data_IF_585492492677
#
_entry.id   IF_585492492677
#
_cell.length_a   1.000
_cell.length_b   1.000
_cell.length_c   1.000
_cell.angle_alpha   90.00
_cell.angle_beta   90.00
_cell.angle_gamma   90.00
#
_symmetry.space_group_name_H-M   'P 1'
#
loop_
_entity.id
_entity.type
_entity.pdbx_description
1 polymer ?
#
# COMPACT_ATOMS: atom_id res chain seq x y z
N UNK A 1 -63.62 -11.81 13.76
CA UNK A 1 -63.70 -11.76 12.01
C UNK A 1 -62.88 -10.26 11.60
N UNK A 2 -62.21 -10.36 11.10
CA UNK A 2 -61.16 -9.03 10.30
C UNK A 2 -61.40 -7.60 10.92
N UNK A 3 -60.35 -7.30 10.68
CA UNK A 3 -58.97 -7.15 9.96
C UNK A 3 -58.01 -5.73 10.37
N UNK A 4 -56.74 -6.56 10.42
CA UNK A 4 -55.88 -5.34 10.67
C UNK A 4 -54.26 -5.76 10.42
N UNK A 5 -54.00 -6.24 8.77
CA UNK A 5 -52.38 -6.49 8.82
C UNK A 5 -52.19 -5.22 8.06
N UNK A 6 -51.30 -4.71 8.69
CA UNK A 6 -50.27 -3.64 8.06
C UNK A 6 -49.13 -3.85 8.66
N UNK A 7 -48.29 -4.42 7.70
CA UNK A 7 -46.93 -4.18 7.74
C UNK A 7 -45.80 -3.77 8.50
N UNK A 8 -45.83 -5.15 9.16
CA UNK A 8 -44.01 -5.30 9.76
C UNK A 8 -43.25 -6.07 8.82
N UNK A 9 -43.34 -6.27 7.56
CA UNK A 9 -41.80 -6.74 7.12
C UNK A 9 -40.97 -5.47 5.97
N UNK A 10 -40.40 -4.56 6.74
CA UNK A 10 -39.57 -3.74 6.03
C UNK A 10 -38.40 -3.30 7.54
N UNK A 11 -37.75 -4.21 8.56
CA UNK A 11 -37.32 -4.02 9.06
C UNK A 11 -35.87 -4.68 9.83
N UNK A 12 -35.84 -5.86 9.13
CA UNK A 12 -34.60 -7.01 9.17
C UNK A 12 -33.65 -7.20 8.25
N UNK A 13 -33.43 -6.12 7.43
CA UNK A 13 -32.54 -6.09 6.18
C UNK A 13 -31.42 -5.05 6.82
N UNK A 14 -32.19 -3.81 7.66
CA UNK A 14 -30.51 -3.12 8.34
C UNK A 14 -29.62 -3.56 9.28
N UNK A 15 -29.83 -4.76 9.83
CA UNK A 15 -29.13 -5.29 10.76
C UNK A 15 -27.82 -6.46 10.43
N UNK A 16 -28.06 -6.63 9.38
CA UNK A 16 -26.66 -7.30 8.54
C UNK A 16 -25.74 -6.68 7.54
N UNK A 17 -26.12 -5.48 7.86
CA UNK A 17 -25.02 -4.77 6.78
C UNK A 17 -23.41 -4.22 7.44
N UNK A 18 -23.37 -4.57 9.06
CA UNK A 18 -22.08 -4.67 9.42
C UNK A 18 -21.46 -5.69 9.94
N UNK A 19 -22.06 -6.88 9.71
CA UNK A 19 -21.49 -8.07 9.47
C UNK A 19 -20.26 -8.63 8.17
N UNK A 20 -19.60 -7.41 7.80
CA UNK A 20 -18.31 -7.83 6.82
C UNK A 20 -17.32 -6.31 7.48
N UNK A 21 -16.68 -6.01 8.57
CA UNK A 21 -15.47 -5.74 8.81
C UNK A 21 -14.56 -6.85 8.44
N UNK A 22 -13.91 -7.26 7.23
CA UNK A 22 -12.22 -7.91 7.23
C UNK A 22 -11.26 -6.20 6.95
N UNK A 23 -11.25 -5.88 7.93
CA UNK A 23 -10.34 -4.82 7.79
C UNK A 23 -9.28 -4.92 8.97
N UNK A 24 -8.21 -4.56 8.48
CA UNK A 24 -6.86 -4.83 9.25
C UNK A 24 -7.03 -3.66 10.14
N UNK A 25 -7.99 -3.22 10.93
CA UNK A 25 -7.79 -2.27 12.49
C UNK A 25 -6.52 -2.71 13.24
N UNK A 26 -6.13 -1.29 13.63
CA UNK A 26 -5.31 -1.32 14.49
C UNK A 26 -5.06 -2.23 15.68
N UNK A 27 -3.99 -2.94 15.91
CA UNK A 27 -3.79 -3.76 17.30
C UNK A 27 -5.10 -3.38 18.43
N UNK A 28 -5.96 -4.39 19.11
CA UNK A 28 -7.03 -3.62 19.58
C UNK A 28 -6.15 -3.21 21.42
N UNK A 29 -6.36 -1.95 21.31
CA UNK A 29 -5.84 -1.07 22.63
C UNK A 29 -6.73 -1.75 23.36
N UNK A 30 -6.18 -2.31 24.57
CA UNK A 30 -7.05 -2.86 25.84
C UNK A 30 -6.49 -1.99 27.16
N UNK A 31 -7.44 -1.36 27.24
CA UNK A 31 -7.52 -0.30 28.74
C UNK A 31 -7.65 -1.32 29.89
N UNK A 32 -7.94 -0.47 30.77
CA UNK A 32 -8.13 -1.08 32.20
C UNK A 32 -9.60 -0.96 32.40
N UNK A 33 -10.26 -1.51 33.12
CA UNK A 33 -11.44 -2.70 33.08
C UNK A 33 -12.47 -2.72 32.24
N UNK A 34 -11.26 -3.32 30.96
CA UNK A 34 -12.34 -3.93 29.64
C UNK A 34 -12.94 -2.84 28.77
N UNK A 35 -11.87 -1.55 28.75
CA UNK A 35 -12.39 -0.12 27.63
C UNK A 35 -11.41 -1.19 26.80
N UNK A 36 -12.45 -0.92 25.81
CA UNK A 36 -10.63 -1.49 24.05
C UNK A 36 -11.53 -0.61 23.40
N UNK A 37 -10.26 -0.26 22.30
CA UNK A 37 -10.19 1.06 21.15
C UNK A 37 -9.64 0.33 19.98
N UNK A 38 -10.24 0.66 19.12
CA UNK A 38 -9.60 0.41 17.47
C UNK A 38 -9.34 2.12 17.02
N UNK A 39 -8.29 2.46 16.12
CA UNK A 39 -7.95 3.57 15.81
C UNK A 39 -8.00 3.20 14.17
N UNK A 40 -8.89 4.12 13.58
CA UNK A 40 -9.28 4.42 12.20
C UNK A 40 -8.69 5.97 11.89
N UNK A 41 -9.07 6.07 10.47
CA UNK A 41 -8.96 7.29 10.22
C UNK A 41 -9.78 7.10 8.80
N UNK A 42 -10.67 8.20 8.41
CA UNK A 42 -10.71 9.08 7.55
C UNK A 42 -10.38 9.72 7.06
N UNK A 43 -9.41 9.50 6.17
CA UNK A 43 -7.98 10.57 5.06
C UNK A 43 -8.43 11.55 4.28
N UNK A 44 -8.21 12.50 4.49
CA UNK A 44 -8.45 13.73 3.60
C UNK A 44 -8.03 13.35 2.45
N UNK A 45 -8.98 13.78 1.32
CA UNK A 45 -8.83 13.50 0.01
C UNK A 45 -9.24 12.21 -0.31
N UNK A 46 -9.21 11.01 -0.06
CA UNK A 46 -9.75 9.81 -0.67
C UNK A 46 -11.36 9.20 0.10
N UNK A 47 -11.78 9.09 -1.06
CA UNK A 47 -13.04 8.30 -0.88
C UNK A 47 -12.88 6.50 -1.01
N UNK A 48 -13.55 6.05 -0.04
CA UNK A 48 -13.29 4.40 0.36
C UNK A 48 -11.83 3.43 0.73
N UNK A 49 -11.69 4.31 1.81
CA UNK A 49 -10.49 4.09 2.41
C UNK A 49 -10.92 2.98 3.41
N UNK A 50 -9.91 1.90 2.98
CA UNK A 50 -10.37 0.63 4.05
C UNK A 50 -9.41 0.95 5.07
N UNK A 51 -9.56 0.39 6.56
CA UNK A 51 -8.69 1.11 7.88
C UNK A 51 -7.44 -0.07 7.98
N UNK A 52 -6.22 1.13 7.23
CA UNK A 52 -5.10 -0.41 7.51
C UNK A 52 -3.87 0.47 8.67
N UNK A 53 -3.19 -0.62 9.02
CA UNK A 53 -2.28 -0.25 10.45
C UNK A 53 -1.42 0.84 9.86
N UNK A 54 -1.82 2.26 10.15
CA UNK A 54 -0.83 3.41 9.83
C UNK A 54 -1.43 4.38 11.28
N UNK A 55 -0.33 4.56 11.87
CA UNK A 55 -0.32 5.56 12.72
C UNK A 55 -0.05 6.80 12.60
N UNK A 56 0.77 6.93 11.47
CA UNK A 56 1.05 8.25 10.37
C UNK A 56 -0.41 8.49 9.31
N UNK A 57 -0.35 9.99 9.53
CA UNK A 57 -1.90 10.33 8.48
C UNK A 57 -1.65 11.86 8.06
N UNK A 58 -1.90 12.26 6.80
CA UNK A 58 -1.65 13.79 6.39
C UNK A 58 -2.34 14.58 7.12
N UNK A 59 -1.42 15.35 7.21
CA UNK A 59 -2.62 16.65 7.74
C UNK A 59 -4.22 16.79 7.06
N UNK A 60 -4.59 17.41 8.00
CA UNK A 60 -6.21 17.50 8.08
C UNK A 60 -6.71 16.37 8.07
N UNK A 61 -6.29 15.21 8.40
CA UNK A 61 -7.04 14.10 8.24
C UNK A 61 -7.94 13.96 9.61
N UNK A 62 -9.31 12.79 9.26
CA UNK A 62 -10.02 13.13 10.69
C UNK A 62 -9.73 11.51 11.20
N UNK A 63 -9.26 11.06 12.30
CA UNK A 63 -8.92 10.02 12.67
C UNK A 63 -10.26 9.83 14.09
N UNK A 64 -11.09 8.79 13.49
CA UNK A 64 -11.82 7.66 13.99
C UNK A 64 -11.63 6.66 14.89
N UNK A 65 -12.48 6.68 16.56
CA UNK A 65 -11.43 5.68 16.93
C UNK A 65 -12.98 4.74 17.57
N UNK A 66 -13.02 3.84 17.31
CA UNK A 66 -14.19 2.61 18.07
C UNK A 66 -13.55 2.37 18.92
N UNK A 67 -14.56 2.53 19.91
CA UNK A 67 -14.73 2.37 21.15
C UNK A 67 -15.51 1.26 21.65
N UNK A 68 -15.31 0.69 22.95
CA UNK A 68 -16.22 -0.34 23.36
C UNK A 68 -16.08 -0.39 25.22
N UNK A 69 -16.57 -0.15 25.58
CA UNK A 69 -16.93 -0.79 27.17
C UNK A 69 -18.18 -1.18 27.60
N UNK A 70 -18.13 -1.99 28.81
CA UNK A 70 -19.04 -2.92 29.37
C UNK A 70 -19.83 -1.91 30.29
N UNK A 71 -21.03 -1.36 30.76
CA UNK A 71 -21.13 -1.25 31.90
C UNK A 71 -23.12 -1.55 32.48
N UNK A 72 -23.69 -0.61 33.39
CA UNK A 72 -24.45 -1.00 34.18
C UNK A 72 -25.55 -0.15 32.90
N UNK A 73 -27.00 -1.72 33.12
CA UNK A 73 -28.03 -0.78 32.36
C UNK A 73 -28.85 -0.75 33.48
N UNK A 74 -30.14 0.36 32.76
CA UNK A 74 -31.15 0.44 34.05
C UNK A 74 -32.27 0.30 33.11
N UNK A 75 -33.32 -0.08 33.85
CA UNK A 75 -34.80 -0.24 33.73
C UNK A 75 -35.35 1.36 33.00
N UNK A 76 -35.71 1.29 31.75
CA UNK A 76 -36.50 1.94 31.37
C UNK A 76 -38.22 1.98 31.83
N UNK A 77 -38.91 2.75 32.57
CA UNK A 77 -40.25 1.87 33.18
C UNK A 77 -41.28 2.36 31.72
N UNK A 78 -41.09 3.32 31.13
CA UNK A 78 -42.18 3.29 29.63
C UNK A 78 -41.77 2.13 28.58
N UNK A 79 -40.77 1.67 28.25
CA UNK A 79 -40.87 0.39 27.36
C UNK A 79 -40.51 -0.52 27.89
N UNK A 80 -39.63 -0.89 29.44
CA UNK A 80 -39.28 -2.52 30.03
C UNK A 80 -38.42 -2.56 29.25
N UNK A 81 -37.95 -2.22 28.78
CA UNK A 81 -36.11 -1.99 28.17
C UNK A 81 -35.06 -1.41 29.22
N UNK A 82 -34.03 -2.48 29.07
CA UNK A 82 -32.91 -2.05 29.97
C UNK A 82 -32.17 -1.07 28.88
N UNK A 83 -31.27 -0.30 29.21
CA UNK A 83 -30.47 0.88 29.02
C UNK A 83 -28.93 1.21 29.36
N UNK A 84 -28.20 0.62 28.53
CA UNK A 84 -27.17 1.26 28.98
C UNK A 84 -26.67 2.91 28.98
N UNK A 85 -25.84 3.34 29.49
CA UNK A 85 -25.39 5.13 29.69
C UNK A 85 -24.39 5.24 29.91
N UNK A 86 -23.29 4.64 28.93
CA UNK A 86 -22.12 4.90 29.12
C UNK A 86 -21.74 6.03 27.95
N UNK A 87 -20.70 7.17 28.69
CA UNK A 87 -20.16 7.97 27.79
C UNK A 87 -18.93 7.83 27.82
N UNK A 88 -17.73 8.28 26.41
CA UNK A 88 -16.77 8.09 26.27
C UNK A 88 -15.96 9.42 26.31
N UNK A 89 -15.42 9.79 27.11
CA UNK A 89 -14.52 11.04 26.68
C UNK A 89 -12.83 10.36 26.21
N UNK A 90 -12.29 11.52 25.39
CA UNK A 90 -11.18 12.19 24.81
C UNK A 90 -10.51 12.62 25.55
N UNK A 91 -9.15 12.87 25.93
CA UNK A 91 -8.79 13.92 26.21
C UNK A 91 -7.03 13.50 25.42
N UNK A 92 -6.57 14.44 25.14
CA UNK A 92 -5.26 14.37 24.95
C UNK A 92 -4.60 15.82 24.31
N UNK A 93 -3.54 15.94 23.82
CA UNK A 93 -2.41 16.98 23.15
C UNK A 93 -1.95 17.27 21.98
N UNK A 94 -1.38 18.16 21.56
CA UNK A 94 -1.32 18.34 20.18
C UNK A 94 0.09 18.83 19.73
N UNK A 95 0.79 18.11 18.85
CA UNK A 95 1.98 18.64 18.40
C UNK A 95 2.07 20.43 18.79
N UNK A 96 3.22 21.28 18.71
CA UNK A 96 4.25 20.14 19.13
C UNK A 96 4.46 19.85 20.68
N UNK A 97 4.79 18.52 21.18
CA UNK A 97 4.94 18.06 22.32
C UNK A 97 6.02 18.59 23.03
N UNK A 98 6.25 19.42 24.29
CA UNK A 98 5.52 18.81 25.70
C UNK A 98 5.08 19.78 26.68
N UNK A 99 4.00 19.51 27.03
CA UNK A 99 2.52 19.52 25.82
C UNK A 99 2.34 20.65 25.25
N UNK A 100 1.87 20.53 24.16
CA UNK A 100 1.18 21.33 23.06
C UNK A 100 -0.18 21.45 23.44
N UNK A 101 -0.76 22.11 22.93
CA UNK A 101 -2.52 22.39 23.11
C UNK A 101 -3.47 21.79 23.39
N UNK A 102 -3.93 21.19 24.33
CA UNK A 102 -4.64 20.22 24.73
C UNK A 102 -5.92 20.32 23.64
N UNK A 103 -6.31 18.99 23.68
CA UNK A 103 -7.85 18.96 23.00
C UNK A 103 -8.51 17.64 23.33
N UNK A 104 -9.83 17.62 23.32
CA UNK A 104 -11.45 16.98 23.78
C UNK A 104 -12.20 16.60 22.88
N UNK A 105 -12.23 15.31 22.63
CA UNK A 105 -13.80 14.82 21.90
C UNK A 105 -14.52 13.44 23.00
N UNK A 106 -15.87 13.52 22.88
CA UNK A 106 -16.68 12.83 23.36
C UNK A 106 -17.75 12.02 22.69
N UNK A 107 -18.21 10.84 22.57
CA UNK A 107 -19.13 10.36 22.39
C UNK A 107 -20.02 9.68 23.33
N UNK A 108 -21.56 8.82 22.91
CA UNK A 108 -21.88 8.20 23.76
C UNK A 108 -22.75 7.01 23.26
N UNK A 109 -22.91 6.13 24.20
CA UNK A 109 -24.20 5.05 23.33
C UNK A 109 -25.25 4.51 23.75
N UNK A 110 -25.81 5.76 24.12
CA UNK A 110 -27.48 6.31 24.52
C UNK A 110 -28.42 5.80 23.81
N UNK A 111 -27.88 5.11 22.63
CA UNK A 111 -29.27 4.30 21.69
C UNK A 111 -29.31 3.27 20.98
N UNK A 112 -28.46 2.54 22.95
CA UNK A 112 -28.49 0.76 22.43
C UNK A 112 -29.41 0.46 23.39
N UNK A 113 -29.93 -0.73 23.09
CA UNK A 113 -31.27 -1.61 23.85
C UNK A 113 -30.54 -2.79 24.20
N UNK A 114 -30.72 -3.06 25.40
CA UNK A 114 -30.34 -4.44 26.36
C UNK A 114 -31.44 -5.09 25.97
N UNK A 115 -31.82 -6.11 25.19
CA UNK A 115 -33.29 -7.07 25.43
C UNK A 115 -32.82 -8.24 26.33
N UNK A 116 -32.10 -9.06 26.67
CA UNK A 116 -31.72 -9.53 27.06
C UNK A 116 -32.18 -9.45 28.83
N UNK A 117 -32.45 -8.37 29.10
CA UNK A 117 -32.52 -7.80 30.39
C UNK A 117 -31.43 -8.20 31.84
N UNK A 118 -30.25 -8.21 30.93
CA UNK A 118 -28.83 -8.53 31.93
C UNK A 118 -28.21 -6.86 32.29
N UNK A 119 -28.56 -7.43 33.67
CA UNK A 119 -27.78 -6.17 34.54
C UNK A 119 -26.41 -4.93 34.14
N UNK A 120 -25.55 -5.53 32.86
CA UNK A 120 -24.11 -5.09 32.09
C UNK A 120 -24.33 -5.44 30.93
N UNK A 121 -24.48 -4.41 30.04
CA UNK A 121 -24.04 -4.81 28.27
C UNK A 121 -22.74 -3.91 28.23
N UNK A 122 -22.23 -4.54 27.13
CA UNK A 122 -21.59 -4.38 26.49
C UNK A 122 -21.68 -3.00 25.05
N UNK A 123 -21.24 -1.76 25.08
CA UNK A 123 -21.47 -0.94 24.02
C UNK A 123 -20.51 -0.32 23.24
N UNK A 124 -20.98 0.55 22.27
CA UNK A 124 -19.91 1.10 21.22
C UNK A 124 -20.18 2.25 21.01
N UNK A 125 -19.36 2.89 20.92
CA UNK A 125 -19.12 4.61 20.23
C UNK A 125 -18.20 4.97 19.39
N UNK A 126 -18.19 5.82 18.41
CA UNK A 126 -16.96 6.29 17.66
C UNK A 126 -17.02 7.66 17.99
N UNK A 127 -15.84 7.93 18.26
CA UNK A 127 -14.76 9.39 18.77
C UNK A 127 -14.03 9.76 17.37
N UNK A 128 -14.47 11.22 17.19
CA UNK A 128 -14.09 11.32 16.07
C UNK A 128 -13.20 13.01 16.35
N UNK A 129 -12.00 12.86 15.98
CA UNK A 129 -11.26 14.32 15.90
C UNK A 129 -10.22 14.70 14.69
N UNK A 130 -10.50 15.95 14.26
CA UNK A 130 -9.72 16.44 13.14
C UNK A 130 -8.05 16.39 13.25
N UNK A 131 -7.14 16.01 12.70
CA UNK A 131 -5.59 16.62 12.88
C UNK A 131 -5.55 17.78 12.30
N UNK A 132 -4.75 18.69 12.73
CA UNK A 132 -4.38 20.40 12.11
C UNK A 132 -4.11 19.85 10.52
N UNK A 133 -4.59 21.26 9.90
CA UNK A 133 -4.18 20.71 8.62
C UNK A 133 -2.97 22.33 8.25
N UNK A 134 -2.48 22.28 9.51
CA UNK A 134 -1.48 23.36 9.88
C UNK A 134 -0.01 22.91 10.06
N UNK A 135 1.16 22.98 9.37
CA UNK A 135 2.35 22.57 9.16
C UNK A 135 3.25 22.99 10.31
N UNK A 136 2.67 23.72 11.29
CA UNK A 136 3.63 23.53 12.29
C UNK A 136 2.52 22.73 13.86
N UNK A 137 2.06 22.35 13.35
CA UNK A 137 1.22 21.20 14.34
C UNK A 137 1.44 19.80 13.52
N UNK A 138 2.20 19.99 12.78
CA UNK A 138 2.87 18.22 12.08
C UNK A 138 3.43 17.56 13.64
N UNK A 139 3.84 15.94 13.64
CA UNK A 139 3.89 15.65 14.55
C UNK A 139 3.04 14.88 15.68
N UNK A 140 3.35 14.36 17.14
CA UNK A 140 2.53 13.97 17.82
C UNK A 140 1.39 14.23 18.83
N UNK A 141 0.48 13.66 17.68
CA UNK A 141 -1.16 13.79 19.30
C UNK A 141 -0.99 12.31 19.92
N UNK A 142 -1.06 12.67 21.13
CA UNK A 142 -0.71 11.75 22.05
C UNK A 142 -2.59 12.07 23.26
N UNK A 143 -3.43 11.23 22.94
CA UNK A 143 -4.88 11.45 24.22
C UNK A 143 -4.77 9.96 24.59
N UNK A 144 -5.91 9.52 25.67
CA UNK A 144 -6.29 8.59 25.76
C UNK A 144 -8.15 8.67 25.99
N UNK A 145 -8.74 7.59 25.92
CA UNK A 145 -10.05 7.54 26.39
C UNK A 145 -10.62 7.37 27.80
N UNK A 146 -11.76 7.57 28.18
CA UNK A 146 -12.31 7.76 29.39
C UNK A 146 -13.67 6.71 29.18
N UNK A 147 -13.88 6.03 29.81
CA UNK A 147 -15.32 5.28 29.57
C UNK A 147 -15.83 5.84 30.95
N UNK A 148 -16.87 6.61 31.00
CA UNK A 148 -17.89 6.41 32.62
C UNK A 148 -19.70 6.20 32.34
N UNK A 149 -20.05 5.59 33.37
CA UNK A 149 -21.64 4.74 33.31
C UNK A 149 -22.23 5.92 34.32
N UNK A 150 -23.28 6.14 33.67
CA UNK A 150 -24.41 6.78 34.31
C UNK A 150 -25.17 6.57 35.44
N UNK A 151 -25.48 4.77 34.83
CA UNK A 151 -26.35 4.12 35.61
C UNK A 151 -25.39 3.23 37.02
N UNK A 152 -24.18 3.74 37.18
CA UNK A 152 -23.01 3.48 37.95
C UNK A 152 -22.86 4.53 38.76
N UNK A 153 -23.91 5.83 38.74
CA UNK A 153 -23.33 7.32 39.14
C UNK A 153 -22.00 8.24 38.80
N UNK A 154 -21.99 7.97 37.40
CA UNK A 154 -21.15 8.28 36.46
C UNK A 154 -19.49 8.20 36.76
N UNK A 155 -19.40 7.20 37.42
CA UNK A 155 -18.14 6.55 37.61
C UNK A 155 -17.48 6.03 36.60
N UNK A 156 -16.11 6.36 36.68
CA UNK A 156 -15.17 5.88 35.92
C UNK A 156 -15.17 4.17 36.13
N UNK A 157 -15.21 3.69 34.44
CA UNK A 157 -15.55 2.26 34.30
C UNK A 157 -14.17 1.33 33.71
N UNK A 158 -13.36 2.40 33.00
CA UNK A 158 -12.13 1.95 32.24
C UNK A 158 -11.52 3.46 31.60
N UNK A 159 -10.38 3.17 31.86
CA UNK A 159 -9.22 4.24 30.57
C UNK A 159 -8.72 2.88 29.49
N UNK A 160 -8.32 3.85 28.60
CA UNK A 160 -7.25 3.33 27.70
C UNK A 160 -5.87 3.53 28.14
N UNK A 161 -5.16 3.19 28.01
CA UNK A 161 -3.38 3.67 27.33
C UNK A 161 -3.84 4.61 26.79
N UNK A 162 -2.26 5.24 27.09
CA UNK A 162 -1.99 6.50 25.71
C UNK A 162 -1.96 5.65 24.37
N UNK A 163 -3.04 6.54 23.47
CA UNK A 163 -2.85 6.27 22.13
C UNK A 163 -2.39 7.52 21.47
N UNK A 164 -1.06 7.12 20.69
CA UNK A 164 -0.73 7.70 19.70
C UNK A 164 -0.66 7.93 18.21
N UNK A 165 -0.90 8.97 17.85
CA UNK A 165 -0.86 9.42 16.47
C UNK A 165 -0.55 10.10 15.69
N UNK A 166 0.53 10.55 14.44
CA UNK A 166 1.62 11.36 14.08
C UNK A 166 1.05 12.09 12.55
N UNK A 167 0.80 13.18 12.39
CA UNK A 167 0.22 13.53 11.40
C UNK A 167 1.42 14.16 10.54
N UNK A 168 1.92 13.86 10.05
CA UNK A 168 3.12 14.82 8.81
C UNK A 168 2.03 14.54 6.83
N UNK A 169 2.69 15.85 6.75
CA UNK A 169 2.49 16.28 5.46
C UNK A 169 2.65 15.11 4.15
N UNK A 170 3.74 14.57 4.48
CA UNK A 170 4.10 13.55 3.52
C UNK A 170 3.60 11.66 3.84
N UNK A 171 3.14 11.67 5.45
CA UNK A 171 2.59 10.42 5.25
C UNK A 171 1.41 10.54 3.87
N UNK A 172 1.59 9.23 3.42
CA UNK A 172 0.93 8.48 2.45
C UNK A 172 0.16 7.32 3.20
N UNK A 173 -1.05 6.94 2.78
CA UNK A 173 -2.40 5.95 2.68
C UNK A 173 -1.23 4.47 3.00
N UNK A 174 -0.74 3.80 1.91
CA UNK A 174 0.41 3.06 1.79
C UNK A 174 1.72 2.98 2.49
N UNK A 175 2.36 1.57 2.83
CA UNK A 175 3.83 1.38 3.06
C UNK A 175 4.01 1.92 2.32
N UNK A 176 5.76 2.59 2.42
CA UNK A 176 6.56 2.56 1.23
C UNK A 176 6.53 1.86 0.45
N UNK A 177 7.50 2.09 -0.65
CA UNK A 177 7.19 1.26 -2.08
C UNK A 177 8.99 0.30 -1.38
N UNK A 178 9.27 -0.82 -2.09
CA UNK A 178 9.91 -1.30 -1.38
C UNK A 178 10.44 -2.85 -2.38
N UNK A 179 11.46 -1.62 -3.23
CA UNK A 179 11.80 -2.84 -4.51
C UNK A 179 12.61 -3.90 -4.37
N UNK A 180 12.38 -5.07 -5.25
CA UNK A 180 13.16 -6.44 -4.53
C UNK A 180 14.03 -7.00 -6.03
N UNK A 181 14.96 -7.14 -5.93
CA UNK A 181 15.60 -7.41 -7.70
C UNK A 181 15.64 -8.92 -7.24
N UNK A 182 15.49 -9.35 -8.51
CA UNK A 182 15.69 -11.12 -8.77
C UNK A 182 16.15 -11.54 -9.67
N UNK A 183 16.58 -12.67 -10.20
CA UNK A 183 16.57 -13.49 -11.45
C UNK A 183 17.79 -12.05 -12.58
N UNK A 184 18.99 -12.24 -11.85
CA UNK A 184 20.01 -11.58 -12.86
C UNK A 184 20.80 -12.54 -14.07
N UNK A 185 19.98 -12.04 -15.24
CA UNK A 185 20.75 -13.27 -16.54
C UNK A 185 21.25 -12.54 -17.82
N UNK A 186 22.09 -13.30 -17.85
CA UNK A 186 23.16 -12.75 -18.97
C UNK A 186 23.21 -13.46 -20.37
N UNK A 187 23.02 -13.21 -20.90
CA UNK A 187 22.34 -13.87 -22.70
C UNK A 187 23.13 -12.75 -23.71
N UNK A 188 24.45 -13.56 -24.77
CA UNK A 188 24.40 -15.09 -24.29
C UNK A 188 25.89 -14.93 -23.42
N UNK A 189 25.94 -16.13 -22.58
CA UNK A 189 27.33 -16.31 -21.25
C UNK A 189 27.82 -17.55 -21.91
N UNK A 190 28.64 -17.78 -22.30
CA UNK A 190 30.02 -16.82 -22.69
C UNK A 190 29.63 -16.31 -24.25
N UNK A 191 30.19 -15.05 -23.85
CA UNK A 191 29.76 -14.01 -25.08
C UNK A 191 31.34 -13.83 -25.91
N UNK A 192 31.01 -13.48 -27.21
CA UNK A 192 32.22 -13.44 -27.91
C UNK A 192 32.63 -11.97 -28.34
N UNK A 193 33.82 -12.16 -28.26
CA UNK A 193 34.54 -10.67 -28.19
C UNK A 193 33.46 -10.21 -29.90
N UNK A 194 33.54 -8.90 -30.00
CA UNK A 194 32.89 -8.49 -30.98
C UNK A 194 31.01 -8.22 -31.37
N UNK A 195 30.81 -9.08 -29.95
CA UNK A 195 29.21 -9.18 -30.23
C UNK A 195 29.07 -8.56 -29.01
N UNK A 196 27.44 -8.36 -28.72
CA UNK A 196 26.60 -7.89 -27.43
C UNK A 196 25.76 -8.97 -27.10
N UNK A 197 25.89 -8.69 -25.47
CA UNK A 197 25.38 -9.40 -23.98
C UNK A 197 24.07 -8.75 -24.22
N UNK A 198 23.43 -9.47 -23.74
CA UNK A 198 21.92 -9.03 -22.72
C UNK A 198 21.55 -9.52 -21.51
N UNK A 199 21.94 -7.99 -20.52
CA UNK A 199 21.42 -8.80 -19.01
C UNK A 199 20.00 -8.35 -18.69
N UNK A 200 19.79 -9.06 -18.11
CA UNK A 200 18.14 -9.00 -17.88
C UNK A 200 17.64 -8.91 -16.28
N UNK A 201 17.23 -8.51 -15.70
CA UNK A 201 16.59 -8.18 -13.84
C UNK A 201 15.38 -8.19 -13.89
N UNK A 202 14.56 -9.17 -13.08
CA UNK A 202 13.14 -8.87 -12.40
C UNK A 202 13.29 -7.72 -11.10
N UNK A 203 12.20 -6.90 -11.22
CA UNK A 203 12.09 -5.80 -10.12
C UNK A 203 10.56 -5.94 -9.75
N UNK A 204 10.76 -6.44 -8.69
CA UNK A 204 9.07 -6.00 -7.79
C UNK A 204 8.72 -5.07 -6.84
N UNK A 205 7.97 -4.53 -6.89
CA UNK A 205 7.75 -3.82 -5.52
C UNK A 205 6.69 -4.21 -4.50
N UNK A 206 7.51 -4.75 -3.91
CA UNK A 206 6.90 -5.79 -2.17
C UNK A 206 6.40 -5.03 -1.47
N UNK A 207 6.66 -3.94 -1.10
CA UNK A 207 6.02 -2.40 -0.64
C UNK A 207 4.43 -2.27 -0.57
N UNK A 208 4.53 -0.72 -0.44
CA UNK A 208 3.05 -0.15 -0.61
C UNK A 208 3.74 0.79 -1.96
N UNK A 209 2.65 2.17 -2.10
CA UNK A 209 2.06 3.16 -2.91
C UNK A 209 2.57 4.07 -2.04
N UNK A 210 3.30 4.06 -0.73
CA UNK A 210 3.22 5.11 -0.01
C UNK A 210 4.59 6.10 -0.26
N UNK A 211 4.98 6.30 -1.53
CA UNK A 211 6.10 7.19 -1.89
C UNK A 211 5.95 6.78 -3.63
N UNK A 212 5.24 7.53 -3.93
CA UNK A 212 5.00 7.28 -5.79
C UNK A 212 6.81 7.93 -6.04
N UNK A 213 7.53 7.55 -5.78
CA UNK A 213 8.56 7.63 -6.00
C UNK A 213 9.26 6.82 -7.50
N UNK A 214 9.89 7.10 -8.86
CA UNK A 214 10.51 6.25 -9.48
C UNK A 214 11.54 5.63 -9.27
N UNK A 215 11.82 4.10 -9.25
CA UNK A 215 12.93 3.81 -8.83
C UNK A 215 14.06 3.66 -10.89
N UNK A 216 15.59 3.90 -10.30
CA UNK A 216 16.62 4.23 -11.30
C UNK A 216 17.13 3.16 -10.45
N UNK A 217 16.89 1.34 -11.97
CA UNK A 217 17.78 0.84 -11.94
C UNK A 217 18.92 1.35 -12.67
N UNK A 218 20.01 0.78 -11.82
CA UNK A 218 21.66 1.00 -12.15
C UNK A 218 21.95 -0.17 -12.32
N UNK A 219 23.09 -0.33 -13.59
CA UNK A 219 23.64 -1.07 -14.20
C UNK A 219 25.40 -1.20 -13.65
N UNK A 220 25.85 -1.64 -12.95
CA UNK A 220 27.49 -1.34 -12.73
C UNK A 220 28.20 -2.68 -13.59
N UNK A 221 29.48 -1.94 -13.82
CA UNK A 221 29.98 -3.19 -14.83
C UNK A 221 31.21 -3.01 -14.04
N UNK A 222 32.39 -4.17 -13.80
CA UNK A 222 33.55 -3.73 -12.50
C UNK A 222 33.72 -2.46 -11.87
N UNK A 223 32.44 -2.65 -11.28
CA UNK A 223 32.39 -1.27 -9.88
C UNK A 223 32.07 -0.30 -10.96
N UNK A 224 31.79 0.34 -11.63
CA UNK A 224 31.64 1.28 -12.54
C UNK A 224 30.07 1.28 -12.98
N UNK A 225 29.61 2.41 -12.80
CA UNK A 225 28.03 2.63 -13.01
C UNK A 225 28.39 2.57 -14.77
N UNK A 226 27.61 2.00 -15.88
CA UNK A 226 28.03 2.28 -17.09
C UNK A 226 26.08 2.90 -17.51
N UNK A 227 25.27 2.12 -16.99
CA UNK A 227 24.05 2.47 -17.80
C UNK A 227 23.14 2.61 -16.38
N UNK A 228 21.63 3.16 -16.64
CA UNK A 228 20.50 3.15 -15.92
C UNK A 228 19.08 3.20 -16.64
N UNK A 229 18.43 2.92 -16.09
CA UNK A 229 16.93 3.29 -16.94
C UNK A 229 16.12 4.53 -17.04
N UNK A 230 15.36 4.56 -17.61
CA UNK A 230 13.97 5.72 -17.34
C UNK A 230 14.02 4.91 -16.14
N UNK A 231 13.31 5.91 -15.10
CA UNK A 231 12.98 5.80 -13.52
C UNK A 231 11.34 5.01 -13.79
N UNK A 232 11.33 3.39 -13.61
CA UNK A 232 10.53 2.83 -13.54
C UNK A 232 9.73 2.49 -12.42
N UNK A 233 7.98 2.41 -12.35
CA UNK A 233 7.06 2.61 -11.55
C UNK A 233 6.35 1.58 -11.67
N UNK A 234 6.35 0.74 -10.42
CA UNK A 234 5.43 -0.43 -9.96
C UNK A 234 4.45 -0.14 -9.02
N UNK A 235 3.13 -0.79 -8.81
CA UNK A 235 2.30 -0.95 -8.24
C UNK A 235 2.58 -2.03 -6.96
N UNK A 236 1.86 -2.22 -5.88
CA UNK A 236 2.11 -3.27 -4.75
C UNK A 236 2.01 -4.42 -5.64
N UNK A 237 3.30 -5.20 -5.39
CA UNK A 237 3.23 -6.95 -6.46
C UNK A 237 3.36 -6.70 -7.69
N UNK A 238 3.05 -5.85 -8.60
CA UNK A 238 3.83 -5.32 -9.68
C UNK A 238 5.29 -6.07 -9.73
N UNK A 239 5.43 -6.69 -11.13
CA UNK A 239 6.74 -6.66 -11.64
C UNK A 239 7.07 -6.45 -12.85
N UNK A 240 8.27 -6.20 -13.13
CA UNK A 240 8.60 -5.51 -14.53
C UNK A 240 10.11 -5.98 -14.74
N UNK A 241 10.56 -6.74 -16.22
CA UNK A 241 11.73 -7.21 -16.58
C UNK A 241 12.51 -5.92 -17.14
N UNK A 242 13.60 -5.68 -16.75
CA UNK A 242 14.31 -4.54 -17.31
C UNK A 242 15.42 -5.31 -18.27
N UNK A 243 15.77 -4.87 -18.72
CA UNK A 243 17.02 -5.13 -19.81
C UNK A 243 18.00 -4.14 -20.26
N UNK A 244 19.19 -4.49 -20.20
CA UNK A 244 20.03 -4.12 -20.42
C UNK A 244 20.89 -4.50 -21.65
N UNK A 245 21.60 -3.54 -22.90
CA UNK A 245 22.88 -4.28 -24.00
C UNK A 245 23.65 -3.84 -23.81
N UNK A 246 25.02 -4.84 -23.90
CA UNK A 246 26.05 -4.18 -23.78
C UNK A 246 27.08 -4.64 -24.76
N UNK A 247 27.35 -4.00 -25.12
CA UNK A 247 28.72 -4.27 -26.53
C UNK A 247 30.30 -4.03 -25.68
N UNK A 248 30.76 -4.07 -26.52
CA UNK A 248 32.02 -4.19 -26.31
C UNK A 248 33.03 -3.23 -25.67
N UNK A 249 32.67 -1.97 -26.12
CA UNK A 249 32.39 -0.64 -25.20
C UNK A 249 32.66 -0.81 -23.99
N UNK A 250 31.55 -1.59 -23.14
CA UNK A 250 31.03 -1.77 -21.81
C UNK A 250 31.74 -2.79 -21.43
N UNK A 251 31.80 -4.05 -21.89
CA UNK A 251 32.51 -5.45 -21.88
C UNK A 251 33.85 -5.45 -22.04
N UNK A 252 34.79 -4.86 -22.78
CA UNK A 252 36.30 -4.56 -23.38
C UNK A 252 36.00 -5.54 -24.77
N UNK A 253 37.29 -5.42 -25.38
CA UNK A 253 37.44 -5.99 -26.58
C UNK A 253 38.37 -6.95 -26.21
N UNK A 254 38.84 -7.31 -24.81
CA UNK A 254 39.56 -8.63 -24.59
C UNK A 254 38.93 -9.75 -24.11
N UNK A 255 39.44 -10.88 -24.41
CA UNK A 255 39.22 -12.22 -23.42
C UNK A 255 39.28 -11.77 -21.94
N UNK A 256 37.81 -12.23 -21.13
CA UNK A 256 37.84 -11.79 -19.99
C UNK A 256 36.93 -12.60 -19.49
N UNK A 257 37.22 -12.10 -17.88
CA UNK A 257 36.09 -12.28 -17.13
C UNK A 257 35.63 -10.85 -16.94
N UNK A 258 33.87 -10.38 -17.11
CA UNK A 258 33.65 -9.41 -16.52
C UNK A 258 32.34 -8.94 -15.57
N UNK A 259 32.69 -8.36 -14.55
CA UNK A 259 31.51 -8.77 -13.55
C UNK A 259 30.33 -7.58 -13.74
N UNK A 260 29.46 -7.77 -13.78
CA UNK A 260 28.06 -7.44 -13.94
C UNK A 260 27.20 -7.37 -12.31
N UNK A 261 27.00 -5.81 -11.77
CA UNK A 261 26.04 -5.57 -11.25
C UNK A 261 25.06 -4.72 -10.90
N UNK A 262 23.80 -5.55 -10.26
CA UNK A 262 22.56 -4.24 -10.48
C UNK A 262 22.03 -4.57 -8.25
N UNK A 263 21.88 -3.63 -7.49
CA UNK A 263 22.02 -3.77 -6.43
C UNK A 263 22.80 -4.46 -5.40
N UNK A 264 22.59 -5.77 -5.36
CA UNK A 264 23.15 -6.47 -4.30
C UNK A 264 23.08 -8.10 -5.20
N UNK A 265 22.38 -8.20 -6.24
CA UNK A 265 22.86 -9.32 -7.08
C UNK A 265 24.06 -8.68 -7.93
N UNK A 266 24.83 -10.04 -8.28
CA UNK A 266 26.31 -10.04 -8.88
C UNK A 266 26.23 -11.50 -9.78
N UNK A 267 26.54 -11.45 -11.02
CA UNK A 267 27.19 -12.31 -12.15
C UNK A 267 28.01 -11.77 -13.10
N UNK A 268 28.57 -12.73 -13.69
CA UNK A 268 29.89 -13.05 -14.15
C UNK A 268 29.32 -13.04 -15.83
N UNK A 269 30.21 -12.11 -16.44
CA UNK A 269 30.16 -12.39 -18.00
C UNK A 269 31.52 -13.39 -18.69
N UNK A 270 31.72 -14.07 -18.80
CA UNK A 270 32.83 -14.43 -19.51
C UNK A 270 32.89 -14.22 -21.45
N UNK A 271 33.96 -13.61 -21.51
CA UNK A 271 34.30 -13.22 -23.06
C UNK A 271 35.44 -13.90 -23.48
N UNK A 272 34.58 -14.79 -25.05
CA UNK A 272 35.56 -15.28 -25.40
C UNK A 272 36.76 -14.76 -26.91
N UNK A 273 37.70 -15.07 -27.56
CA UNK A 273 37.81 -14.61 -28.14
C UNK A 273 36.63 -15.40 -29.48
N UNK A 274 37.06 -14.41 -30.58
CA UNK A 274 36.01 -14.35 -31.52
C UNK A 274 36.51 -15.64 -32.54
N UNK A 275 35.81 -16.40 -32.57
CA UNK A 275 36.52 -17.72 -33.24
C UNK A 275 36.52 -17.28 -34.65
N UNK A 276 37.70 -16.83 -35.08
CA UNK A 276 38.44 -16.67 -36.64
C UNK A 276 38.32 -17.97 -37.23
N UNK A 277 37.50 -18.59 -38.01
CA UNK A 277 37.05 -19.41 -38.66
C UNK A 277 38.15 -19.36 -40.18
N UNK A 278 39.17 -20.04 -39.66
CA UNK A 278 40.28 -20.46 -40.85
C UNK A 278 39.40 -21.34 -41.82
N UNK A 279 38.64 -20.87 -42.68
CA UNK A 279 38.23 -21.29 -44.12
C UNK A 279 39.29 -22.04 -45.03
N UNK A 280 39.72 -23.09 -44.38
CA UNK A 280 40.71 -24.09 -45.17
C UNK A 280 40.04 -23.66 -46.48
N UNK A 281 41.10 -23.70 -47.62
CA UNK A 281 40.91 -23.67 -48.53
C UNK A 281 40.95 -25.13 -49.50
N UNK A 282 39.92 -24.86 -49.93
CA UNK A 282 39.31 -25.99 -50.98
C UNK A 282 38.94 -25.53 -52.43
N UNK A 283 39.62 -25.57 -53.58
CA UNK A 283 39.51 -25.22 -54.50
C UNK A 283 38.47 -25.80 -55.28
N UNK A 284 37.51 -24.85 -55.95
CA UNK A 284 36.89 -25.33 -57.18
C UNK A 284 36.13 -24.24 -57.73
N UNK A 285 37.18 -23.67 -58.84
CA UNK A 285 36.17 -22.41 -59.93
C UNK A 285 35.03 -22.52 -60.16
N UNK A 286 34.51 -21.13 -60.87
CA UNK A 286 34.32 -21.16 -62.13
C UNK A 286 33.73 -19.20 -62.32
N UNK A 287 34.23 -19.39 -63.64
CA UNK A 287 33.89 -17.84 -64.18
C UNK A 287 32.53 -17.69 -64.27
N UNK A 288 32.50 -16.03 -64.05
CA UNK A 288 31.35 -15.40 -64.73
C UNK A 288 31.71 -13.92 -64.66
N UNK A 289 31.58 -12.88 -65.58
CA UNK A 289 31.98 -11.58 -65.01
C UNK A 289 30.62 -10.31 -65.58
N UNK A 290 31.41 -9.36 -65.01
CA UNK A 290 30.72 -7.89 -65.32
C UNK A 290 29.70 -7.10 -64.87
N UNK A 291 30.24 -6.18 -64.62
CA UNK A 291 29.51 -4.52 -64.58
C UNK A 291 28.51 -4.35 -64.26
N UNK A 292 27.83 -3.38 -63.17
CA UNK A 292 26.56 -2.60 -63.34
C UNK A 292 26.67 -1.63 -61.94
N UNK A 293 27.18 -0.50 -61.67
CA UNK A 293 26.89 0.69 -61.26
C UNK A 293 26.44 0.89 -60.06
N UNK A 294 26.42 1.59 -58.98
CA UNK A 294 25.53 2.18 -57.64
C UNK A 294 24.65 3.29 -58.19
N UNK A 295 23.58 4.07 -57.69
CA UNK A 295 23.09 3.81 -56.23
C UNK A 295 21.63 4.16 -56.42
N UNK A 296 20.37 3.97 -55.34
CA UNK A 296 19.67 4.80 -54.95
C UNK A 296 19.04 4.28 -53.44
N UNK A 297 18.94 5.25 -52.14
CA UNK A 297 18.03 5.99 -51.82
C UNK A 297 17.14 5.26 -51.21
N UNK A 298 16.86 5.29 -49.96
CA UNK A 298 15.96 5.54 -48.82
C UNK A 298 14.18 4.72 -49.11
N UNK A 299 13.55 4.81 -47.99
CA UNK A 299 13.63 5.84 -46.32
C UNK A 299 13.69 4.98 -45.53
N UNK A 300 13.66 6.32 -44.18
CA UNK A 300 13.38 5.36 -42.85
C UNK A 300 12.06 5.21 -42.63
N UNK A 301 11.86 4.38 -41.26
CA UNK A 301 10.17 4.07 -40.79
C UNK A 301 11.02 4.58 -39.13
N UNK A 302 10.07 5.84 -38.54
CA UNK A 302 9.88 5.78 -37.24
C UNK A 302 8.70 5.00 -36.97
N UNK A 303 8.40 3.97 -35.92
CA UNK A 303 7.08 3.34 -35.83
C UNK A 303 7.63 3.78 -33.67
N UNK A 304 6.31 4.35 -33.77
CA UNK A 304 5.07 4.72 -32.51
C UNK A 304 5.07 3.20 -31.82
N UNK A 305 5.50 3.04 -30.43
CA UNK A 305 4.84 1.74 -30.36
C UNK A 305 3.79 2.09 -29.09
N UNK A 306 2.20 1.85 -29.84
CA UNK A 306 1.78 2.23 -29.15
C UNK A 306 1.68 0.59 -28.05
N UNK A 307 0.94 0.94 -26.58
CA UNK A 307 0.85 -0.29 -26.01
C UNK A 307 -0.36 -0.48 -26.26
N UNK A 308 -0.59 -1.56 -26.42
CA UNK A 308 -2.12 -2.26 -26.42
C UNK A 308 -1.99 -3.11 -25.14
N UNK A 309 -3.25 -2.38 -24.30
CA UNK A 309 -4.06 -3.14 -23.61
C UNK A 309 -5.40 -3.69 -24.09
N UNK A 310 -4.71 -5.24 -24.12
CA UNK A 310 -5.78 -5.98 -23.60
C UNK A 310 -6.57 -6.57 -22.34
N UNK A 311 -7.13 -6.28 -21.70
CA UNK A 311 -8.02 -7.05 -20.65
C UNK A 311 -9.36 -7.72 -21.42
N UNK A 312 -9.61 -8.61 -21.24
CA UNK A 312 -11.08 -9.00 -21.87
C UNK A 312 -10.87 -10.13 -20.38
N UNK A 313 -11.52 -10.43 -19.43
CA UNK A 313 -12.74 -11.33 -19.03
C UNK A 313 -13.84 -10.59 -18.71
N UNK A 314 -15.27 -10.79 -19.32
CA UNK A 314 -15.88 -10.43 -18.83
C UNK A 314 -17.00 -11.40 -17.69
N UNK A 315 -17.30 -10.89 -16.28
CA UNK A 315 -19.24 -11.59 -16.26
C UNK A 315 -19.57 -10.62 -15.71
N UNK A 316 -20.87 -10.58 -16.26
CA UNK A 316 -22.26 -9.96 -15.80
C UNK A 316 -22.61 -10.50 -14.51
N UNK A 317 -23.34 -9.58 -14.01
CA UNK A 317 -24.90 -10.52 -13.40
C UNK A 317 -25.76 -8.56 -13.31
N UNK A 318 -26.77 -9.00 -14.01
CA UNK A 318 -28.03 -8.09 -13.95
C UNK A 318 -28.94 -7.72 -13.19
N UNK A 319 -30.25 -6.77 -13.18
CA UNK A 319 -31.26 -6.15 -12.52
C UNK A 319 -31.29 -6.21 -11.01
N UNK A 320 -31.52 -5.04 -10.51
CA UNK A 320 -33.16 -4.12 -10.41
C UNK A 320 -32.48 -2.85 -10.34
#
# INVERSE_FOLDING_TARGET
MAGKCFSIILSLVLLFTFASVPVSGSDIIRGTGGVVAVVCTDVSGYKEYSAHYNDHFPLGSTVKIYVEASGKTSRDLNTDEYKPSISFELAGTKPPYPPGPGFTASASSSVMTNPDKSQTKRTYAVISFTLSSEEDLEGEYRFRITAKDSNAGGRVIGRTDYITVHAKKDATLYPAVEYHYFNLTIDPNPSMVGSSATVKVNVTNLGGKGNWVNEQVYLVVDGTEVESTNAIRLDQNDEAEVTFTLNDETLGNEPGNTTIAIDDLEEVVIREEANSGSSGSSSSGSTGGNSGSNPAQTPGFEIFGAIIIILFVARSIRHL
#
